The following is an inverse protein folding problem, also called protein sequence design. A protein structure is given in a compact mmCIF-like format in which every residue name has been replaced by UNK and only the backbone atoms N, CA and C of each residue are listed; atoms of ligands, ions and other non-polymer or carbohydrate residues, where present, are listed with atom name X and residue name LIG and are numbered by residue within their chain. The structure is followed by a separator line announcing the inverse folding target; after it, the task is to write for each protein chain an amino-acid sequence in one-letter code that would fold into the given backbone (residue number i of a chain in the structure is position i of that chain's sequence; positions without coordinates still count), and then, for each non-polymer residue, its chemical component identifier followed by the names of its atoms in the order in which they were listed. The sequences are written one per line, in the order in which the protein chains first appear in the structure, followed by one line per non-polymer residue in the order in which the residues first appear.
data_IF_144426302377
#
_entry.id   IF_144426302377
#
_cell.length_a   1.000
_cell.length_b   1.000
_cell.length_c   1.000
_cell.angle_alpha   90.00
_cell.angle_beta   90.00
_cell.angle_gamma   90.00
#
_symmetry.space_group_name_H-M   'P 1'
#
loop_
_entity.id
_entity.type
_entity.pdbx_description
1 polymer ?
#
# COMPACT_ATOMS: atom_id res chain seq x y z
N UNK A 1 48.18 21.00 38.47
CA UNK A 1 47.12 19.67 38.15
C UNK A 1 46.15 19.65 39.12
N UNK A 2 45.52 20.77 38.48
CA UNK A 2 43.59 20.95 38.33
C UNK A 2 43.52 21.23 36.57
N UNK A 3 42.16 21.42 36.33
CA UNK A 3 42.38 21.68 34.84
C UNK A 3 42.46 20.99 33.89
N UNK A 4 42.74 19.51 33.86
CA UNK A 4 42.32 18.57 32.38
C UNK A 4 41.75 17.59 32.77
N UNK A 5 41.01 17.62 34.20
CA UNK A 5 39.60 16.41 33.91
C UNK A 5 38.48 16.83 33.48
N UNK A 6 38.08 18.37 33.35
CA UNK A 6 36.62 19.09 33.07
C UNK A 6 36.60 19.35 31.43
N UNK A 7 37.73 19.29 31.10
CA UNK A 7 37.67 19.25 29.43
C UNK A 7 37.43 18.06 28.13
N UNK A 8 37.52 16.88 29.35
CA UNK A 8 37.21 15.81 28.36
C UNK A 8 35.67 14.79 28.85
N UNK A 9 35.61 15.73 30.02
CA UNK A 9 33.64 15.15 30.15
C UNK A 9 32.78 16.05 29.26
N UNK A 10 33.11 16.75 28.33
CA UNK A 10 31.97 17.85 27.52
C UNK A 10 32.20 17.08 26.46
N UNK A 11 33.14 16.53 26.07
CA UNK A 11 33.19 16.25 24.32
C UNK A 11 32.45 14.72 23.98
N UNK A 12 31.97 14.24 25.50
CA UNK A 12 31.43 12.58 25.04
C UNK A 12 30.05 13.13 24.83
N UNK A 13 29.28 14.29 24.87
CA UNK A 13 27.77 14.77 25.39
C UNK A 13 27.59 15.11 24.01
N UNK A 14 28.07 15.55 22.96
CA UNK A 14 28.10 15.61 21.86
C UNK A 14 28.05 14.51 20.70
N UNK A 15 28.84 13.36 20.88
CA UNK A 15 28.57 12.66 20.24
C UNK A 15 27.73 11.35 20.04
N UNK A 16 26.48 11.80 21.09
CA UNK A 16 25.18 10.66 21.97
C UNK A 16 24.35 10.82 20.66
N UNK A 17 24.37 11.58 19.59
CA UNK A 17 23.30 12.09 18.93
C UNK A 17 23.48 11.80 17.29
N UNK A 18 24.74 10.69 17.71
CA UNK A 18 24.47 9.98 16.57
C UNK A 18 23.52 7.95 16.09
N UNK A 19 22.67 8.24 16.08
CA UNK A 19 21.85 6.94 15.97
C UNK A 19 20.31 7.22 16.29
N UNK A 20 19.31 8.14 15.71
CA UNK A 20 18.04 8.07 15.67
C UNK A 20 17.91 7.79 14.43
N UNK A 21 18.24 6.73 14.09
CA UNK A 21 17.59 5.80 12.52
C UNK A 21 16.05 6.04 12.77
N UNK A 22 15.35 6.89 12.67
CA UNK A 22 14.17 7.10 12.70
C UNK A 22 13.52 6.41 11.96
N UNK A 23 13.13 4.34 12.11
CA UNK A 23 12.26 3.85 11.44
C UNK A 23 11.42 4.24 10.59
N UNK A 24 11.82 5.20 9.90
CA UNK A 24 10.24 5.81 9.02
C UNK A 24 10.08 5.00 7.91
N UNK A 25 8.73 3.87 7.91
CA UNK A 25 8.27 3.87 7.24
C UNK A 25 7.74 4.61 5.72
N UNK A 26 8.67 3.43 4.68
CA UNK A 26 8.09 4.38 3.26
C UNK A 26 6.97 5.00 3.26
N UNK A 27 7.30 5.91 2.19
CA UNK A 27 6.05 6.81 2.45
C UNK A 27 5.15 5.95 1.44
N UNK A 28 3.89 6.75 1.63
CA UNK A 28 2.86 5.71 0.29
C UNK A 28 3.32 6.62 -0.51
N UNK A 29 2.87 5.53 -1.41
CA UNK A 29 3.07 5.64 -3.03
C UNK A 29 2.15 6.56 -3.77
N UNK A 30 0.42 5.84 -3.09
CA UNK A 30 -0.27 6.44 -3.72
C UNK A 30 -1.91 5.88 -2.99
N UNK A 31 -2.80 6.89 -2.92
CA UNK A 31 -3.90 6.28 -2.21
C UNK A 31 -5.24 7.08 -3.26
N UNK A 32 -5.97 6.10 -3.29
CA UNK A 32 -7.23 6.67 -4.12
C UNK A 32 -8.41 5.89 -3.50
N UNK A 33 -9.80 6.06 -4.08
CA UNK A 33 -11.25 6.05 -3.29
C UNK A 33 -11.79 5.11 -4.64
N UNK A 34 -13.13 5.19 -4.55
CA UNK A 34 -13.76 5.12 -5.59
C UNK A 34 -13.55 5.74 -7.15
N UNK A 35 -12.47 5.55 -7.86
CA UNK A 35 -12.26 6.31 -9.51
C UNK A 35 -12.63 5.59 -10.52
N UNK A 36 -13.03 6.02 -11.59
CA UNK A 36 -12.93 5.31 -12.80
C UNK A 36 -11.89 4.49 -13.02
N UNK A 37 -12.53 3.22 -14.10
CA UNK A 37 -11.48 2.73 -14.37
C UNK A 37 -9.69 2.74 -15.58
N UNK A 38 -9.97 4.40 -16.04
CA UNK A 38 -8.86 5.05 -16.45
C UNK A 38 -7.92 5.55 -15.45
N UNK A 39 -8.11 6.04 -14.66
CA UNK A 39 -8.12 7.13 -13.78
C UNK A 39 -6.96 5.69 -13.28
N UNK A 40 -7.50 4.30 -12.38
CA UNK A 40 -7.09 3.50 -11.80
C UNK A 40 -5.81 2.76 -12.80
N UNK A 41 -6.20 2.53 -13.92
CA UNK A 41 -5.19 2.33 -14.55
C UNK A 41 -4.00 2.94 -15.07
N UNK A 42 -4.34 4.27 -15.18
CA UNK A 42 -2.86 4.68 -14.69
C UNK A 42 -2.18 5.11 -13.87
N UNK A 43 -2.78 5.12 -12.42
CA UNK A 43 -2.63 4.96 -11.66
C UNK A 43 -1.75 3.77 -11.02
N UNK A 44 -1.73 2.79 -11.60
CA UNK A 44 -1.09 1.28 -11.62
C UNK A 44 -0.02 1.69 -12.76
N UNK A 45 -0.32 2.21 -13.77
CA UNK A 45 0.58 2.03 -14.77
C UNK A 45 2.16 3.03 -14.08
N UNK A 46 2.00 3.72 -13.27
CA UNK A 46 2.95 4.60 -12.59
C UNK A 46 3.52 4.02 -11.65
N UNK A 47 2.50 3.01 -10.90
CA UNK A 47 3.30 1.78 -10.41
C UNK A 47 4.21 0.61 -11.21
N UNK A 48 3.83 0.47 -12.43
CA UNK A 48 4.02 -0.62 -12.74
C UNK A 48 6.06 0.03 -12.98
N UNK A 49 5.61 1.39 -13.83
CA UNK A 49 7.25 2.25 -13.92
C UNK A 49 8.06 1.95 -13.16
N UNK A 50 7.56 2.37 -11.18
CA UNK A 50 8.72 2.52 -10.81
C UNK A 50 8.95 1.06 -10.11
N UNK A 51 8.19 0.16 -10.27
CA UNK A 51 8.65 -1.38 -9.98
C UNK A 51 9.94 -1.59 -10.68
N UNK A 52 9.79 -1.36 -12.18
CA UNK A 52 10.68 -1.51 -13.35
C UNK A 52 12.02 -0.92 -13.07
N UNK A 53 12.16 0.24 -12.16
CA UNK A 53 13.24 1.63 -12.31
C UNK A 53 14.07 0.70 -10.52
N UNK A 54 13.00 0.10 -9.57
CA UNK A 54 13.93 -0.07 -8.78
C UNK A 54 13.44 -1.82 -8.27
N UNK A 55 14.27 -2.51 -8.58
CA UNK A 55 14.45 -4.26 -8.69
C UNK A 55 14.13 -4.71 -7.20
N UNK A 56 14.24 -3.69 -6.30
CA UNK A 56 14.60 -4.44 -4.66
C UNK A 56 13.38 -4.22 -3.89
N UNK A 57 12.26 -3.72 -5.04
CA UNK A 57 11.17 -3.03 -3.95
C UNK A 57 10.09 -3.60 -4.51
N UNK A 58 8.98 -3.77 -3.47
CA UNK A 58 7.87 -4.79 -4.04
C UNK A 58 6.07 -3.87 -3.48
N UNK A 59 5.27 -4.00 -4.85
CA UNK A 59 4.44 -3.08 -4.57
C UNK A 59 2.78 -3.80 -3.84
N UNK A 60 3.31 -3.58 -2.20
CA UNK A 60 2.06 -3.19 -1.58
C UNK A 60 0.31 -2.43 -1.75
N UNK A 61 -0.21 -3.74 -2.19
CA UNK A 61 -1.92 -3.06 -2.38
C UNK A 61 -2.32 -3.08 -1.39
N UNK A 62 -2.93 -2.78 -0.54
CA UNK A 62 -4.07 -2.68 0.79
C UNK A 62 -5.59 -2.43 -0.31
N UNK A 63 -6.25 -2.92 -0.01
CA UNK A 63 -7.78 -2.42 -0.34
C UNK A 63 -8.69 -3.01 0.98
N UNK A 64 -9.49 -1.85 1.42
CA UNK A 64 -10.54 -1.46 1.85
C UNK A 64 -11.93 -1.50 1.09
N UNK A 65 -12.61 -2.20 1.79
CA UNK A 65 -14.06 -1.84 1.66
C UNK A 65 -14.73 -0.86 2.53
N UNK A 66 -15.74 -0.13 1.44
CA UNK A 66 -16.66 1.07 2.03
C UNK A 66 -17.67 0.54 2.93
N UNK A 67 -18.13 1.12 3.90
CA UNK A 67 -18.99 0.83 4.74
C UNK A 67 -20.66 0.49 4.59
N UNK A 68 -20.58 0.76 3.04
CA UNK A 68 -21.61 0.65 1.81
C UNK A 68 -21.16 0.09 1.12
N UNK A 69 -20.70 -1.62 0.68
CA UNK A 69 -20.75 -1.84 -0.55
C UNK A 69 -20.81 -3.90 -0.58
N UNK A 70 -20.88 -4.52 -1.83
CA UNK A 70 -21.07 -5.83 -1.64
C UNK A 70 -19.58 -6.92 -0.92
N UNK A 71 -20.30 -7.90 -0.23
CA UNK A 71 -19.26 -8.68 0.49
C UNK A 71 -18.01 -9.31 -0.44
N UNK A 72 -16.86 -9.09 -0.56
CA UNK A 72 -15.89 -9.77 -1.33
C UNK A 72 -15.47 -8.18 -2.03
N UNK A 73 -16.22 -7.34 -2.35
CA UNK A 73 -15.31 -6.10 -3.01
C UNK A 73 -14.13 -5.86 -2.93
N UNK A 74 -13.74 -5.88 -2.03
CA UNK A 74 -11.98 -5.16 -1.79
C UNK A 74 -11.33 -6.62 -2.36
N UNK A 75 -11.72 -7.68 -1.90
CA UNK A 75 -11.08 -8.92 -2.37
C UNK A 75 -11.04 -8.53 -4.03
N UNK A 76 -11.69 -8.65 -4.30
CA UNK A 76 -12.11 -8.67 -6.14
C UNK A 76 -11.12 -7.78 -6.78
N UNK A 77 -11.53 -6.31 -6.46
CA UNK A 77 -10.73 -5.09 -6.71
C UNK A 77 -9.09 -5.57 -6.47
N UNK A 78 -8.37 -6.13 -5.22
CA UNK A 78 -7.84 -6.57 -5.11
C UNK A 78 -6.79 -7.62 -6.20
N UNK A 79 -7.64 -8.49 -6.54
CA UNK A 79 -7.50 -9.69 -7.29
C UNK A 79 -7.48 -9.01 -8.82
N UNK A 80 -8.21 -8.18 -9.33
CA UNK A 80 -8.22 -7.48 -10.81
C UNK A 80 -7.02 -6.61 -10.81
N UNK A 81 -6.16 -5.62 -10.22
CA UNK A 81 -5.23 -4.64 -9.96
C UNK A 81 -4.09 -5.76 -9.90
N UNK A 82 -3.84 -6.79 -9.17
CA UNK A 82 -2.91 -7.81 -9.76
C UNK A 82 -2.80 -8.31 -10.74
N UNK A 83 -4.08 -8.96 -11.27
CA UNK A 83 -4.02 -9.40 -12.37
C UNK A 83 -3.35 -8.66 -13.48
N UNK A 84 -4.41 -6.85 -13.78
CA UNK A 84 -3.53 -5.88 -14.34
C UNK A 84 -2.52 -5.75 -14.75
N UNK A 85 -1.67 -5.48 -13.12
CA UNK A 85 0.00 -5.16 -13.05
C UNK A 85 0.70 -6.62 -13.17
N UNK A 86 0.57 -7.62 -13.49
CA UNK A 86 1.03 -8.83 -14.08
C UNK A 86 0.88 -9.36 -15.27
N UNK A 87 -0.51 -9.65 -15.77
CA UNK A 87 -1.03 -9.74 -17.02
C UNK A 87 -1.08 -8.47 -18.10
N UNK A 88 -0.95 -7.75 -17.98
CA UNK A 88 -0.99 -6.03 -18.92
C UNK A 88 0.12 -5.61 -19.14
N UNK A 89 0.72 -5.00 -17.39
CA UNK A 89 2.48 -4.47 -17.49
C UNK A 89 3.43 -5.16 -17.35
N UNK A 90 3.15 -6.69 -17.61
CA UNK A 90 4.43 -7.49 -17.20
C UNK A 90 5.13 -7.58 -16.10
N UNK A 91 4.65 -6.85 -14.58
CA UNK A 91 5.13 -7.08 -13.20
C UNK A 91 4.97 -8.48 -13.38
N UNK A 92 6.98 -8.91 -12.18
CA UNK A 92 6.54 -10.20 -11.57
C UNK A 92 5.45 -10.16 -10.40
N UNK A 93 5.18 -11.51 -10.67
CA UNK A 93 3.90 -11.35 -9.73
C UNK A 93 4.18 -12.26 -8.18
N UNK A 94 5.55 -11.78 -7.97
CA UNK A 94 6.05 -11.97 -6.63
C UNK A 94 6.71 -10.94 -5.91
N UNK A 95 6.59 -9.92 -7.23
CA UNK A 95 6.68 -8.05 -6.63
C UNK A 95 4.99 -7.53 -6.36
N UNK A 96 4.57 -8.43 -6.43
CA UNK A 96 2.96 -7.58 -6.29
C UNK A 96 2.11 -8.28 -4.94
N UNK A 97 2.24 -7.32 -3.85
CA UNK A 97 1.42 -8.42 -2.88
C UNK A 97 0.11 -7.55 -2.28
N UNK A 98 -1.05 -8.10 -2.28
CA UNK A 98 -2.33 -7.56 -2.02
C UNK A 98 -2.54 -8.15 -0.62
N UNK A 99 -3.00 -7.08 -0.19
CA UNK A 99 -3.45 -7.15 1.73
C UNK A 99 -5.21 -6.80 1.35
N UNK A 100 -5.88 -7.44 1.92
CA UNK A 100 -7.28 -7.65 2.93
C UNK A 100 -7.50 -6.29 3.89
N UNK A 101 -7.54 -5.01 3.83
CA UNK A 101 -7.17 -3.86 4.54
C UNK A 101 -8.46 -3.58 6.19
N UNK A 102 -9.56 -4.62 5.54
CA UNK A 102 -10.44 -4.25 6.07
C UNK A 102 -11.79 -3.45 5.55
N UNK A 103 -11.87 -2.58 6.85
CA UNK A 103 -13.57 -1.63 6.07
C UNK A 103 -12.88 -0.04 6.62
N UNK A 104 -13.32 0.97 5.86
CA UNK A 104 -13.31 2.15 5.88
C UNK A 104 -14.78 2.57 5.78
N UNK A 105 -14.71 3.81 5.72
CA UNK A 105 -15.69 4.75 5.54
C UNK A 105 -16.32 4.77 4.12
N UNK A 106 -15.37 5.09 3.25
CA UNK A 106 -15.34 4.61 1.82
C UNK A 106 -14.16 3.64 1.09
N UNK A 107 -14.94 2.83 0.14
CA UNK A 107 -13.73 1.98 -0.66
C UNK A 107 -12.88 3.03 -0.53
N UNK A 108 -11.28 2.07 -0.21
CA UNK A 108 -10.19 3.06 -0.47
C UNK A 108 -8.75 2.33 -1.10
N UNK A 109 -8.18 2.44 -1.43
CA UNK A 109 -6.91 1.99 -2.19
C UNK A 109 -5.21 2.16 -2.06
N UNK A 110 -4.64 1.59 -0.88
CA UNK A 110 -3.47 2.22 -0.38
C UNK A 110 -2.08 1.52 -1.23
N UNK A 111 -1.49 2.22 -2.48
CA UNK A 111 -0.50 1.75 -2.78
C UNK A 111 0.93 1.80 -1.88
N UNK A 112 1.92 1.02 -1.75
CA UNK A 112 2.45 1.21 -0.78
C UNK A 112 4.25 0.25 -1.70
N UNK A 113 5.56 1.47 -2.09
CA UNK A 113 6.64 0.88 -2.01
C UNK A 113 7.09 0.60 -1.14
N UNK A 114 7.54 -0.78 -0.92
CA UNK A 114 8.30 -1.40 0.23
C UNK A 114 9.64 -2.37 0.02
N UNK A 115 10.68 -1.70 0.20
CA UNK A 115 11.63 -2.79 0.45
C UNK A 115 11.57 -4.23 0.74
N UNK A 116 12.28 -5.64 0.01
CA UNK A 116 11.74 -6.64 0.46
C UNK A 116 12.35 -7.10 2.41
N UNK A 117 13.37 -6.11 2.19
CA UNK A 117 13.83 -6.74 3.54
C UNK A 117 13.26 -6.34 5.13
N UNK A 118 12.31 -4.93 4.74
CA UNK A 118 11.64 -3.95 5.63
C UNK A 118 9.86 -4.05 6.36
N UNK A 119 9.69 -5.10 5.54
CA UNK A 119 8.16 -6.13 6.09
C UNK A 119 7.17 -5.75 5.20
N UNK A 120 6.35 -5.26 6.03
CA UNK A 120 5.04 -5.36 5.42
C UNK A 120 4.11 -3.93 5.62
N UNK A 121 3.35 -3.40 4.99
CA UNK A 121 2.62 -1.89 6.32
C UNK A 121 1.31 -2.72 6.34
N UNK A 122 0.82 -1.64 7.25
CA UNK A 122 0.16 -2.20 8.64
C UNK A 122 -1.25 -1.80 8.11
N UNK A 123 -2.49 -2.67 7.60
CA UNK A 123 -3.50 -1.69 7.24
C UNK A 123 -4.14 -0.82 8.66
N UNK A 124 -4.90 0.44 7.71
CA UNK A 124 -5.69 0.93 9.43
C UNK A 124 -7.21 1.08 8.75
N UNK A 125 -7.52 0.18 9.30
CA UNK A 125 -9.20 0.16 8.83
C UNK A 125 -10.11 1.22 9.87
N UNK A 126 -10.88 1.74 9.21
CA UNK A 126 -11.61 2.77 10.00
C UNK A 126 -13.47 2.22 10.33
N UNK A 127 -13.94 1.20 10.36
CA UNK A 127 -14.91 0.25 10.15
C UNK A 127 -14.74 -0.84 10.61
N UNK A 128 -15.69 -1.17 11.58
CA UNK A 128 -15.83 -2.83 12.03
C UNK A 128 -16.38 -3.38 11.44
N UNK A 129 -16.57 -4.92 11.17
CA UNK A 129 -17.08 -5.30 10.35
C UNK A 129 -18.34 -5.63 10.60
N UNK A 130 -19.01 -5.12 12.30
CA UNK A 130 -20.12 -5.68 12.34
C UNK A 130 -21.38 -4.16 12.02
N UNK A 131 -20.55 -3.36 11.38
CA UNK A 131 -21.20 -2.02 11.36
C UNK A 131 -21.24 -1.80 9.38
N UNK A 132 -20.67 -2.53 8.82
CA UNK A 132 -20.56 -2.86 7.52
C UNK A 132 -22.11 -2.81 7.08
N UNK A 133 -22.38 -2.55 6.22
CA UNK A 133 -24.02 -2.46 5.25
C UNK A 133 -23.58 -3.37 4.26
N UNK A 134 -23.93 -4.99 3.77
CA UNK A 134 -23.92 -5.30 2.72
C UNK A 134 -24.98 -5.41 1.88
N UNK A 135 -24.70 -4.57 0.85
CA UNK A 135 -25.97 -4.65 -0.28
C UNK A 135 -25.78 -6.28 -1.03
N UNK A 136 -27.40 -6.79 -0.95
CA UNK A 136 -27.93 -8.19 -0.87
C UNK A 136 -27.02 -8.46 -2.90
N UNK A 137 -26.24 -9.69 -3.17
CA UNK A 137 -26.13 -10.44 -3.93
C UNK A 137 -24.72 -10.40 -4.63
N UNK A 138 -24.60 -11.27 -5.40
CA UNK A 138 -23.41 -11.81 -4.94
C UNK A 138 -22.34 -11.18 -6.39
N UNK A 139 -21.57 -10.40 -6.01
CA UNK A 139 -20.40 -9.61 -7.17
C UNK A 139 -20.35 -10.70 -8.21
N UNK A 140 -20.53 -10.40 -9.67
CA UNK A 140 -20.35 -10.73 -11.15
C UNK A 140 -18.87 -10.27 -11.87
N UNK A 141 -18.65 -10.90 -12.01
CA UNK A 141 -17.58 -10.78 -13.02
C UNK A 141 -17.05 -10.03 -13.82
N UNK A 142 -18.73 -9.83 -14.34
CA UNK A 142 -18.40 -8.97 -15.51
C UNK A 142 -18.39 -7.13 -14.50
N UNK A 143 -19.36 -7.29 -13.89
CA UNK A 143 -19.17 -5.64 -12.75
C UNK A 143 -17.45 -5.16 -12.35
N UNK A 144 -17.22 -6.16 -11.76
CA UNK A 144 -15.55 -6.15 -11.23
C UNK A 144 -14.68 -5.70 -12.43
N UNK A 145 -14.49 -6.84 -13.23
CA UNK A 145 -13.47 -7.02 -13.64
C UNK A 145 -13.26 -6.56 -15.38
N UNK A 146 -14.39 -5.96 -15.75
CA UNK A 146 -14.55 -5.38 -16.80
C UNK A 146 -13.51 -3.75 -17.24
N UNK A 147 -12.59 -3.22 -16.54
CA UNK A 147 -12.18 -2.34 -16.35
C UNK A 147 -10.65 -2.74 -17.00
N UNK A 148 -10.41 -2.19 -18.64
CA UNK A 148 -10.20 -2.32 -19.45
C UNK A 148 -9.61 -3.80 -20.45
N UNK A 149 -10.54 -4.47 -20.28
CA UNK A 149 -11.05 -5.64 -21.09
C UNK A 149 -11.16 -5.06 -22.04
N UNK A 150 -10.45 -4.14 -23.01
CA UNK A 150 -10.64 -3.88 -24.70
C UNK A 150 -9.95 -4.75 -25.72
N UNK A 151 -9.45 -5.73 -25.11
CA UNK A 151 -8.95 -6.77 -25.91
C UNK A 151 -9.29 -8.24 -25.75
#
# INVERSE_FOLDING_TARGET
MENIKLTIATLCIILIWAGHSFAQNPPKFDEFGDVNCEDEMARLDNLAVQLQTDPGTVGHIIVYGGRFGRRGEARARASRIKTYLVKTRGVDASRILTIDGGYRENLAVEIWMWPRSVGVPKASPTVELKDVRFKKGKIKKRDYYHCGEMY
#
